data_IF_169537211209
#
_entry.id   IF_169537211209
#
_cell.length_a   1.000
_cell.length_b   1.000
_cell.length_c   1.000
_cell.angle_alpha   90.00
_cell.angle_beta   90.00
_cell.angle_gamma   90.00
#
_symmetry.space_group_name_H-M   'P 1'
#
loop_
_entity.id
_entity.type
_entity.pdbx_description
1 polymer ?
#
# COMPACT_ATOMS: atom_id res chain seq x y z
N UNK A 1 14.59 -38.72 -34.79
CA UNK A 1 14.63 -37.53 -33.78
C UNK A 1 13.18 -36.78 -33.22
N UNK A 2 12.53 -37.02 -32.24
CA UNK A 2 10.97 -36.36 -32.59
C UNK A 2 11.62 -35.10 -31.67
N UNK A 3 11.43 -34.23 -32.70
CA UNK A 3 11.16 -32.88 -32.56
C UNK A 3 10.00 -32.58 -31.79
N UNK A 4 10.44 -31.98 -30.49
CA UNK A 4 9.74 -31.31 -29.57
C UNK A 4 8.52 -30.46 -30.03
N UNK A 5 7.52 -30.27 -29.40
CA UNK A 5 6.65 -29.62 -29.89
C UNK A 5 5.75 -28.77 -28.67
N UNK A 6 5.95 -27.36 -28.97
CA UNK A 6 5.24 -26.59 -28.00
C UNK A 6 3.46 -26.44 -27.70
N UNK A 7 3.06 -25.73 -26.57
CA UNK A 7 1.97 -26.10 -26.37
C UNK A 7 1.91 -24.72 -26.69
N UNK A 8 2.54 -23.71 -26.60
CA UNK A 8 1.71 -22.18 -26.64
C UNK A 8 3.04 -21.51 -27.10
N UNK A 9 2.82 -21.13 -28.05
CA UNK A 9 3.80 -19.93 -29.03
C UNK A 9 3.34 -18.54 -29.10
N UNK A 10 3.96 -17.74 -28.26
CA UNK A 10 4.27 -16.41 -28.42
C UNK A 10 4.83 -16.29 -29.74
N UNK A 11 4.74 -14.87 -30.42
CA UNK A 11 5.04 -14.68 -31.66
C UNK A 11 4.73 -13.01 -31.72
N UNK A 12 5.54 -12.71 -32.85
CA UNK A 12 5.50 -10.52 -33.48
C UNK A 12 5.38 -10.18 -32.34
N UNK A 13 5.80 -9.94 -31.59
CA UNK A 13 6.64 -9.17 -30.46
C UNK A 13 7.50 -8.68 -29.68
N UNK A 14 8.00 -8.54 -28.61
CA UNK A 14 9.03 -7.81 -28.27
C UNK A 14 9.44 -8.12 -26.74
N UNK A 15 9.97 -9.50 -27.03
CA UNK A 15 10.03 -10.03 -25.15
C UNK A 15 11.24 -10.02 -24.38
N UNK A 16 11.33 -9.30 -23.60
CA UNK A 16 12.16 -8.72 -22.76
C UNK A 16 12.82 -10.06 -21.99
N UNK A 17 13.88 -10.19 -22.20
CA UNK A 17 14.14 -11.80 -21.94
C UNK A 17 14.46 -11.96 -20.24
N UNK A 18 15.08 -10.53 -19.68
CA UNK A 18 15.93 -10.46 -18.46
C UNK A 18 17.31 -11.24 -18.45
N UNK A 19 17.62 -11.63 -19.17
CA UNK A 19 18.39 -12.46 -19.39
C UNK A 19 19.92 -11.45 -19.10
N UNK A 20 21.62 -11.47 -18.87
CA UNK A 20 22.18 -10.89 -18.22
C UNK A 20 22.80 -9.81 -19.54
N UNK A 21 22.51 -10.03 -20.64
CA UNK A 21 22.27 -9.26 -22.30
C UNK A 21 21.22 -8.39 -22.24
N UNK A 22 20.60 -8.57 -21.28
CA UNK A 22 19.00 -7.78 -21.58
C UNK A 22 18.42 -7.83 -22.60
N UNK A 23 18.62 -9.05 -23.67
CA UNK A 23 18.43 -9.41 -24.64
C UNK A 23 16.56 -9.29 -24.90
N UNK A 24 16.06 -8.68 -26.40
CA UNK A 24 14.78 -8.34 -26.54
C UNK A 24 14.52 -9.62 -27.66
N UNK A 25 13.73 -10.64 -27.81
CA UNK A 25 13.49 -11.65 -28.83
C UNK A 25 12.03 -11.59 -29.13
N UNK A 26 11.88 -11.50 -30.30
CA UNK A 26 10.02 -11.77 -31.37
C UNK A 26 9.45 -12.81 -30.35
N UNK A 27 9.91 -13.66 -30.57
CA UNK A 27 9.26 -14.89 -30.25
C UNK A 27 9.83 -15.93 -29.29
N UNK A 28 8.64 -16.83 -28.35
CA UNK A 28 8.82 -17.68 -27.67
C UNK A 28 7.96 -18.83 -27.66
N UNK A 29 8.53 -20.40 -27.35
CA UNK A 29 7.94 -21.41 -27.59
C UNK A 29 7.85 -22.18 -25.73
N UNK A 30 6.36 -22.90 -25.38
CA UNK A 30 5.92 -22.84 -24.03
C UNK A 30 5.81 -24.08 -24.26
N UNK A 31 6.81 -25.55 -23.62
CA UNK A 31 5.73 -26.37 -23.46
C UNK A 31 5.65 -27.21 -21.88
N UNK A 32 4.73 -27.63 -21.10
CA UNK A 32 4.58 -28.13 -19.75
C UNK A 32 4.73 -26.75 -19.05
N UNK A 33 4.74 -25.63 -19.26
CA UNK A 33 4.69 -24.20 -18.26
C UNK A 33 6.13 -24.19 -17.90
N UNK A 34 6.87 -24.52 -18.67
CA UNK A 34 8.49 -24.11 -19.23
C UNK A 34 8.57 -23.31 -20.82
N UNK A 35 9.69 -22.47 -21.27
CA UNK A 35 10.54 -22.13 -21.86
C UNK A 35 10.97 -23.23 -22.62
N UNK A 36 10.63 -23.61 -23.94
CA UNK A 36 11.52 -24.69 -24.87
C UNK A 36 12.68 -23.68 -25.34
N UNK A 37 11.86 -22.88 -26.13
CA UNK A 37 12.85 -21.61 -26.88
C UNK A 37 12.16 -20.33 -26.81
N UNK A 38 13.41 -19.34 -27.03
CA UNK A 38 13.20 -18.19 -27.39
C UNK A 38 13.77 -17.89 -29.11
N UNK A 39 13.84 -16.77 -29.75
CA UNK A 39 14.07 -16.45 -30.45
C UNK A 39 13.14 -15.39 -31.44
N UNK A 40 13.94 -15.40 -32.70
CA UNK A 40 13.19 -14.85 -33.77
C UNK A 40 12.03 -15.74 -34.34
N UNK A 41 10.66 -15.03 -34.48
CA UNK A 41 9.40 -15.59 -35.07
C UNK A 41 9.90 -17.10 -35.93
N UNK A 42 10.61 -16.93 -36.95
CA UNK A 42 11.42 -18.05 -37.59
C UNK A 42 11.81 -19.04 -37.30
N UNK A 43 12.61 -18.99 -36.20
CA UNK A 43 13.28 -20.02 -34.87
C UNK A 43 12.08 -20.77 -34.55
N UNK A 44 11.38 -20.13 -33.59
CA UNK A 44 10.34 -20.57 -32.89
C UNK A 44 9.39 -20.90 -33.50
N UNK A 45 8.52 -20.46 -34.59
CA UNK A 45 7.49 -21.61 -35.98
C UNK A 45 7.80 -22.82 -36.02
N UNK A 46 9.30 -23.14 -35.33
CA UNK A 46 9.75 -24.68 -35.86
C UNK A 46 9.23 -25.92 -34.75
N UNK A 47 8.48 -24.96 -34.11
CA UNK A 47 8.46 -25.99 -32.77
C UNK A 47 6.64 -25.99 -32.74
N UNK A 48 6.09 -25.72 -33.61
CA UNK A 48 4.65 -25.42 -34.19
C UNK A 48 4.42 -26.70 -34.61
N UNK A 49 3.01 -27.47 -34.56
CA UNK A 49 2.40 -28.47 -34.44
C UNK A 49 0.50 -28.24 -34.27
N UNK A 50 -0.32 -28.90 -34.42
CA UNK A 50 -1.94 -28.82 -34.79
C UNK A 50 -2.19 -28.41 -33.79
N UNK A 51 -1.94 -28.78 -32.74
CA UNK A 51 -2.24 -28.44 -31.08
C UNK A 51 -2.09 -27.56 -30.57
N UNK A 52 -0.58 -26.95 -31.03
CA UNK A 52 0.28 -25.63 -30.51
C UNK A 52 -0.91 -24.64 -30.51
N UNK A 53 -0.98 -24.12 -29.10
CA UNK A 53 -1.56 -22.52 -29.45
C UNK A 53 -0.66 -21.16 -29.92
N UNK A 54 -1.02 -20.31 -31.35
CA UNK A 54 -0.53 -19.39 -31.26
C UNK A 54 -0.81 -18.47 -30.86
N UNK A 55 -0.30 -17.30 -30.50
CA UNK A 55 -0.77 -15.95 -29.24
C UNK A 55 -0.19 -14.66 -30.44
N UNK A 56 -0.63 -14.00 -30.83
CA UNK A 56 -0.18 -13.06 -31.65
C UNK A 56 -0.33 -11.73 -30.32
N UNK A 57 1.08 -11.61 -30.29
CA UNK A 57 1.38 -10.26 -29.77
C UNK A 57 1.54 -8.82 -30.04
N UNK A 58 1.10 -8.63 -31.67
CA UNK A 58 0.77 -7.38 -32.16
C UNK A 58 1.96 -6.44 -31.64
N UNK A 59 2.79 -6.61 -32.18
CA UNK A 59 4.08 -6.04 -31.67
C UNK A 59 4.15 -5.69 -30.07
N UNK A 60 3.53 -6.21 -29.34
CA UNK A 60 3.69 -5.54 -27.63
C UNK A 60 4.54 -5.96 -27.13
N UNK A 61 5.09 -5.51 -26.00
CA UNK A 61 6.48 -5.65 -24.93
C UNK A 61 5.70 -6.93 -23.99
N UNK A 62 6.28 -7.85 -24.02
CA UNK A 62 6.28 -9.22 -23.00
C UNK A 62 7.34 -8.66 -21.80
N UNK A 63 7.21 -8.78 -20.68
CA UNK A 63 7.38 -9.18 -19.88
C UNK A 63 7.45 -10.18 -18.74
N UNK A 64 8.85 -10.97 -18.16
CA UNK A 64 8.12 -11.73 -17.01
C UNK A 64 7.44 -11.11 -15.92
N UNK A 65 6.93 -11.94 -15.54
CA UNK A 65 5.52 -11.51 -14.09
C UNK A 65 6.38 -11.11 -13.10
N UNK A 66 6.13 -9.83 -12.37
CA UNK A 66 6.42 -9.11 -11.58
C UNK A 66 6.78 -9.98 -10.30
N UNK A 67 8.13 -10.43 -9.47
CA UNK A 67 7.90 -10.85 -8.48
C UNK A 67 7.89 -9.66 -7.26
N UNK A 68 7.34 -9.66 -6.32
CA UNK A 68 7.52 -8.66 -5.08
C UNK A 68 8.53 -9.14 -3.83
N UNK A 69 9.38 -9.00 -3.55
CA UNK A 69 10.42 -9.57 -2.64
C UNK A 69 10.18 -8.81 -1.61
N UNK A 70 9.53 -8.27 -1.38
CA UNK A 70 8.81 -7.53 0.06
C UNK A 70 7.64 -7.01 -0.05
N UNK A 71 6.53 -7.74 0.48
CA UNK A 71 4.77 -7.09 0.21
C UNK A 71 4.36 -7.81 1.57
N UNK A 72 3.69 -6.53 2.07
CA UNK A 72 3.14 -6.78 2.90
C UNK A 72 1.20 -7.20 2.58
N UNK A 73 1.09 -7.95 1.76
CA UNK A 73 -0.66 -8.09 1.28
C UNK A 73 -1.97 -8.50 2.50
N UNK A 74 -0.50 -9.08 3.47
CA UNK A 74 -2.11 -9.77 4.68
C UNK A 74 -2.27 -8.66 5.02
N UNK A 75 -1.08 -8.00 5.99
CA UNK A 75 -1.45 -6.83 6.89
C UNK A 75 -2.23 -5.71 6.14
N UNK A 76 -1.72 -5.64 4.57
CA UNK A 76 -2.52 -4.37 3.76
C UNK A 76 -4.05 -4.84 3.31
N UNK A 77 -4.38 -6.12 3.42
CA UNK A 77 -5.46 -6.15 3.22
C UNK A 77 -6.54 -6.19 4.51
N UNK A 78 -6.47 -6.91 5.56
CA UNK A 78 -7.02 -6.83 6.79
C UNK A 78 -7.77 -5.72 7.19
N UNK A 79 -6.98 -4.41 6.85
CA UNK A 79 -7.89 -3.43 7.42
C UNK A 79 -8.29 -2.35 6.38
N UNK A 80 -8.05 -3.00 4.44
CA UNK A 80 -8.58 -1.72 3.84
C UNK A 80 -9.62 -1.17 4.20
N UNK A 81 -11.06 -2.10 3.84
CA UNK A 81 -12.19 -1.46 4.20
C UNK A 81 -12.28 -0.41 5.32
N UNK A 82 -11.49 0.32 6.48
CA UNK A 82 -11.70 0.23 7.79
C UNK A 82 -10.73 1.61 7.95
N UNK A 83 -10.14 1.75 6.45
CA UNK A 83 -9.11 2.66 6.32
C UNK A 83 -9.63 3.89 5.31
N UNK A 84 -9.06 4.86 5.32
CA UNK A 84 -9.10 6.11 4.83
C UNK A 84 -8.09 6.40 3.77
N UNK A 85 -8.04 5.56 2.51
CA UNK A 85 -7.17 5.75 1.29
C UNK A 85 -6.91 6.72 0.93
N UNK A 86 -5.38 7.16 1.03
CA UNK A 86 -5.17 8.65 0.05
C UNK A 86 -3.49 8.29 -0.88
N UNK A 87 -3.99 6.68 -1.21
CA UNK A 87 -3.28 6.65 -2.22
C UNK A 87 -3.83 7.23 -3.41
N UNK A 88 -2.91 7.64 -4.56
CA UNK A 88 -3.08 8.56 -5.45
C UNK A 88 -4.33 9.92 -5.72
N UNK A 89 -4.41 10.47 -4.17
CA UNK A 89 -5.14 11.61 -4.41
C UNK A 89 -4.26 12.77 -4.55
N UNK A 90 -4.29 13.32 -5.75
CA UNK A 90 -3.78 14.51 -5.82
C UNK A 90 -3.33 15.70 -5.65
N UNK A 91 -4.38 16.03 -4.57
CA UNK A 91 -3.90 17.23 -3.94
C UNK A 91 -4.71 17.13 -2.33
N UNK A 92 -3.82 17.77 -1.33
CA UNK A 92 -3.99 17.65 0.10
C UNK A 92 -5.60 18.06 0.37
N UNK A 93 -5.51 18.93 -0.71
CA UNK A 93 -7.16 19.88 -0.53
C UNK A 93 -8.11 18.47 -0.97
N UNK A 94 -7.92 17.79 -1.38
CA UNK A 94 -8.94 16.69 -1.58
C UNK A 94 -8.83 15.34 -0.65
N UNK A 95 -7.60 15.21 0.13
CA UNK A 95 -7.26 14.70 1.12
C UNK A 95 -8.14 15.01 2.36
N UNK A 96 -8.02 16.27 2.26
CA UNK A 96 -8.99 17.02 3.77
C UNK A 96 -10.23 16.85 3.60
N UNK A 97 -10.86 17.20 2.60
CA UNK A 97 -12.05 16.94 1.97
C UNK A 97 -12.64 15.48 2.36
N UNK A 98 -12.16 14.60 1.88
CA UNK A 98 -12.07 12.94 1.68
C UNK A 98 -12.08 12.80 3.85
N UNK A 99 -11.13 13.17 4.02
CA UNK A 99 -11.02 13.24 5.73
C UNK A 99 -12.52 14.15 6.48
N UNK A 100 -12.93 14.86 5.92
CA UNK A 100 -14.06 15.82 6.86
C UNK A 100 -15.45 14.77 6.58
N UNK A 101 -15.75 14.07 4.90
CA UNK A 101 -16.74 13.61 4.76
C UNK A 101 -16.83 12.09 5.31
N UNK A 102 -15.18 11.36 5.77
CA UNK A 102 -15.25 10.66 6.38
C UNK A 102 -15.62 10.32 7.60
N UNK A 103 -15.23 11.61 8.52
CA UNK A 103 -15.22 11.75 9.74
C UNK A 103 -16.80 12.23 10.20
N UNK A 104 -17.24 12.64 9.47
CA UNK A 104 -18.88 13.44 9.34
C UNK A 104 -19.79 11.96 9.32
N UNK A 105 -19.69 10.83 9.03
CA UNK A 105 -19.81 9.41 9.25
C UNK A 105 -19.69 8.40 9.89
N UNK A 106 -18.24 8.82 10.44
CA UNK A 106 -17.54 8.02 11.53
C UNK A 106 -18.47 8.20 12.80
N UNK A 107 -19.09 7.24 13.75
CA UNK A 107 -19.96 6.59 14.30
C UNK A 107 -19.17 7.80 15.97
N UNK A 108 -19.86 8.32 16.63
CA UNK A 108 -18.78 8.67 18.39
C UNK A 108 -18.34 8.06 18.75
N UNK A 109 -16.94 8.26 19.26
CA UNK A 109 -16.09 6.94 19.91
C UNK A 109 -15.24 6.11 18.53
N UNK A 110 -15.45 6.01 17.89
CA UNK A 110 -15.04 5.22 16.40
C UNK A 110 -13.65 6.62 16.33
N UNK A 111 -12.35 5.94 15.34
CA UNK A 111 -11.75 6.50 14.86
C UNK A 111 -11.32 7.17 13.22
N UNK A 112 -11.25 7.66 12.50
CA UNK A 112 -10.59 7.55 11.36
C UNK A 112 -9.27 7.53 11.24
N UNK A 113 -8.71 6.44 10.44
CA UNK A 113 -7.36 6.04 10.00
C UNK A 113 -6.99 6.10 8.89
N UNK A 114 -5.97 7.47 8.29
CA UNK A 114 -5.44 7.30 7.21
C UNK A 114 -4.28 7.00 7.60
N UNK A 115 -4.13 5.20 6.42
CA UNK A 115 -3.08 4.66 6.62
C UNK A 115 -2.56 4.11 5.03
N UNK A 116 -1.57 4.14 4.78
CA UNK A 116 -1.34 3.20 3.66
C UNK A 116 -0.61 4.24 2.34
N UNK A 117 -0.63 3.95 1.62
CA UNK A 117 0.83 4.05 0.38
C UNK A 117 0.46 5.48 -0.43
N UNK A 118 0.72 6.99 0.71
CA UNK A 118 0.93 7.61 0.67
C UNK A 118 2.00 8.83 0.95
N UNK A 119 2.40 9.84 0.22
CA UNK A 119 3.32 10.70 0.65
C UNK A 119 3.25 12.04 0.02
N UNK A 120 3.56 12.90 0.92
CA UNK A 120 3.31 14.23 0.27
C UNK A 120 3.70 14.48 -0.87
N UNK A 121 4.59 13.58 -1.81
CA UNK A 121 4.90 14.69 -3.12
C UNK A 121 4.32 14.10 -3.97
N UNK A 122 2.49 12.84 -3.84
CA UNK A 122 1.96 13.12 -4.83
C UNK A 122 0.62 14.47 -4.68
N UNK A 123 0.69 14.83 -3.69
CA UNK A 123 0.32 16.22 -3.70
C UNK A 123 0.44 17.51 -4.65
N UNK A 124 -0.13 18.03 -4.94
CA UNK A 124 0.04 19.36 -5.97
C UNK A 124 0.53 20.39 -5.13
N UNK A 125 0.52 20.04 -3.57
CA UNK A 125 1.17 20.95 -2.60
C UNK A 125 2.27 20.53 -2.32
N UNK A 126 2.69 19.75 -2.41
CA UNK A 126 4.40 18.86 -2.20
C UNK A 126 4.40 18.83 -0.67
N UNK A 127 3.31 18.90 0.13
CA UNK A 127 3.44 19.10 1.69
C UNK A 127 2.59 18.24 2.78
N UNK A 128 3.24 18.15 3.98
CA UNK A 128 2.32 17.38 4.66
C UNK A 128 0.99 18.26 5.08
N UNK A 129 -0.32 17.79 5.67
CA UNK A 129 -1.09 17.96 6.10
C UNK A 129 -0.44 19.11 7.50
N UNK A 130 -1.02 20.01 7.90
CA UNK A 130 -0.91 20.68 9.13
C UNK A 130 -1.75 20.35 10.55
N UNK A 131 -1.49 20.18 11.71
CA UNK A 131 -2.38 19.96 12.51
C UNK A 131 -3.68 20.64 12.68
N UNK A 132 -3.73 21.82 12.05
CA UNK A 132 -5.10 22.37 12.46
C UNK A 132 -5.54 22.28 10.73
N UNK A 133 -5.55 22.00 9.87
CA UNK A 133 -5.90 21.58 8.51
C UNK A 133 -7.09 19.98 9.53
N UNK A 134 -6.15 19.35 9.96
CA UNK A 134 -6.36 17.99 10.69
C UNK A 134 -7.60 18.27 11.41
N UNK A 135 -7.47 19.41 12.63
CA UNK A 135 -8.60 19.67 13.70
C UNK A 135 -9.78 20.36 12.69
N UNK A 136 -9.31 21.17 11.70
CA UNK A 136 -11.02 22.02 10.75
C UNK A 136 -11.63 20.70 10.22
N UNK A 137 -10.51 19.86 9.71
CA UNK A 137 -11.64 18.44 8.84
C UNK A 137 -12.25 18.08 10.07
N UNK A 138 -11.73 17.27 10.85
CA UNK A 138 -12.18 16.55 11.89
C UNK A 138 -12.12 17.50 13.41
N UNK A 139 -13.25 18.32 13.74
CA UNK A 139 -12.91 18.57 15.21
C UNK A 139 -13.09 18.09 16.17
N UNK A 140 -14.11 16.85 16.25
CA UNK A 140 -14.68 16.33 17.56
C UNK A 140 -14.55 14.48 17.03
N UNK A 141 -14.17 14.43 16.18
CA UNK A 141 -13.49 12.87 15.57
C UNK A 141 -12.28 12.34 15.85
N UNK A 142 -11.85 11.35 16.56
CA UNK A 142 -10.29 11.31 16.52
C UNK A 142 -9.87 10.50 15.29
N UNK A 143 -8.44 11.45 14.97
CA UNK A 143 -7.97 11.34 13.21
C UNK A 143 -6.30 10.39 13.60
N UNK A 144 -6.08 9.63 13.15
CA UNK A 144 -4.77 9.05 13.18
C UNK A 144 -4.20 8.96 11.76
N UNK A 145 -3.58 9.92 11.23
CA UNK A 145 -2.57 9.85 9.86
C UNK A 145 -1.18 9.43 9.54
N UNK A 146 -1.07 7.80 9.50
CA UNK A 146 0.34 7.24 9.84
C UNK A 146 0.72 7.80 8.13
N UNK A 147 2.25 8.78 7.92
CA UNK A 147 3.59 8.82 6.76
C UNK A 147 4.42 7.63 7.10
N UNK A 148 4.40 6.84 5.81
CA UNK A 148 5.74 5.72 5.94
C UNK A 148 6.40 5.38 6.48
N UNK A 149 5.58 4.89 8.10
CA UNK A 149 5.71 4.07 8.97
C UNK A 149 6.62 5.24 10.02
N UNK A 150 7.56 6.07 9.42
CA UNK A 150 8.48 6.98 10.23
C UNK A 150 7.46 8.16 11.34
N UNK A 151 6.26 8.06 11.22
CA UNK A 151 5.56 9.29 11.83
C UNK A 151 4.07 9.15 11.85
N UNK A 152 3.37 10.06 12.91
CA UNK A 152 1.78 9.70 12.50
C UNK A 152 1.90 10.64 13.20
N UNK A 153 0.23 11.77 12.67
CA UNK A 153 -0.62 12.90 13.35
C UNK A 153 -1.13 12.54 13.83
N UNK A 154 -1.51 13.00 14.80
CA UNK A 154 -3.31 13.21 15.72
C UNK A 154 -3.67 14.08 16.13
N UNK A 155 -4.76 14.75 15.46
CA UNK A 155 -5.56 15.63 16.02
C UNK A 155 -6.11 15.60 17.58
N UNK A 156 -6.50 16.93 17.59
CA UNK A 156 -6.88 17.35 18.63
C UNK A 156 -8.08 15.96 19.77
N UNK A 157 -8.69 15.94 18.76
CA UNK A 157 -9.77 15.35 19.78
C UNK A 157 -8.72 13.64 19.61
N UNK A 158 -8.13 13.14 18.60
CA UNK A 158 -6.88 11.71 19.01
C UNK A 158 -6.79 12.00 20.28
N UNK A 159 -5.30 12.83 20.62
CA UNK A 159 -4.49 13.10 21.74
C UNK A 159 -5.48 13.31 23.07
N UNK A 160 -6.79 14.17 22.71
CA UNK A 160 -8.00 13.83 23.94
C UNK A 160 -8.34 12.44 24.79
N UNK A 161 -8.68 11.51 23.19
CA UNK A 161 -8.74 10.08 23.30
C UNK A 161 -8.25 9.00 23.79
N UNK A 162 -6.71 9.30 23.64
CA UNK A 162 -5.21 8.21 24.06
C UNK A 162 -5.11 8.77 25.21
N UNK A 163 -5.44 10.36 25.79
CA UNK A 163 -5.13 10.99 26.89
C UNK A 163 -3.66 11.08 27.36
N UNK A 164 -2.91 11.68 26.25
CA UNK A 164 -1.59 12.33 25.74
C UNK A 164 -1.76 13.85 26.58
N UNK A 165 -1.25 13.98 28.02
CA UNK A 165 -0.49 14.78 28.46
C UNK A 165 0.95 15.59 28.32
N UNK A 166 0.97 17.22 28.91
CA UNK A 166 2.26 17.12 29.18
C UNK A 166 3.56 16.10 29.58
N UNK A 167 2.82 15.32 30.47
CA UNK A 167 3.05 14.80 32.11
C UNK A 167 3.52 13.22 31.39
N UNK A 168 2.83 12.68 30.40
CA UNK A 168 2.59 11.53 29.50
C UNK A 168 3.86 11.37 28.83
N UNK A 169 4.70 9.80 29.44
CA UNK A 169 6.05 9.62 29.30
C UNK A 169 5.83 9.34 27.44
N UNK A 170 6.94 9.33 26.89
CA UNK A 170 7.45 8.76 25.64
C UNK A 170 7.03 7.39 25.33
N UNK A 171 5.96 6.99 24.76
CA UNK A 171 5.78 5.26 24.36
C UNK A 171 7.31 4.84 24.16
N UNK A 172 7.32 3.46 24.17
CA UNK A 172 8.69 2.75 23.99
C UNK A 172 8.40 2.53 22.16
N UNK A 173 9.33 2.74 21.37
CA UNK A 173 9.23 3.20 20.42
C UNK A 173 9.01 3.97 19.57
N UNK A 174 8.75 5.17 20.56
CA UNK A 174 7.89 5.89 20.10
C UNK A 174 8.33 7.64 20.58
N UNK A 175 8.20 8.41 19.95
CA UNK A 175 8.95 10.16 20.87
C UNK A 175 7.12 11.08 20.46
N UNK A 176 7.00 11.36 22.10
CA UNK A 176 5.53 12.21 21.68
C UNK A 176 6.50 13.82 21.21
N UNK A 177 6.07 14.57 20.13
CA UNK A 177 6.77 15.53 19.87
C UNK A 177 5.96 16.44 20.56
N UNK A 178 6.70 17.61 21.03
CA UNK A 178 6.25 18.71 22.29
C UNK A 178 6.51 20.15 21.51
N UNK A 179 5.82 20.72 22.18
CA UNK A 179 5.93 22.61 22.04
C UNK A 179 6.47 23.09 23.14
N UNK A 180 7.21 24.54 23.19
CA UNK A 180 7.95 25.02 23.85
C UNK A 180 7.27 25.01 25.75
N UNK A 181 5.69 24.65 25.66
CA UNK A 181 5.12 24.59 26.72
C UNK A 181 5.20 22.60 27.50
N UNK A 182 6.08 22.29 26.61
CA UNK A 182 5.98 20.45 26.97
C UNK A 182 4.75 19.73 26.36
N UNK A 183 3.78 20.35 25.92
CA UNK A 183 2.21 20.24 24.95
C UNK A 183 2.72 19.54 24.10
N UNK A 184 2.00 18.26 23.95
CA UNK A 184 1.88 17.40 22.32
C UNK A 184 1.55 18.26 21.87
N UNK A 185 2.17 18.05 20.63
CA UNK A 185 1.82 18.76 19.49
C UNK A 185 0.46 18.17 18.46
N UNK A 186 0.65 16.58 18.47
CA UNK A 186 0.29 15.84 17.66
C UNK A 186 0.75 14.85 16.95
N UNK A 187 2.33 15.40 16.97
CA UNK A 187 2.83 14.30 16.45
C UNK A 187 3.40 13.19 17.27
N UNK A 188 4.06 12.10 16.48
CA UNK A 188 4.51 10.78 16.96
C UNK A 188 5.52 10.87 16.10
N UNK A 189 6.39 10.10 16.34
CA UNK A 189 7.98 9.54 15.73
C UNK A 189 8.50 7.97 15.98
N UNK A 190 8.40 7.33 15.29
CA UNK A 190 9.01 5.95 15.60
C UNK A 190 10.07 6.07 15.74
N UNK A 191 10.94 5.54 16.60
CA UNK A 191 12.46 5.03 17.21
C UNK A 191 12.97 3.66 17.44
N UNK A 192 13.07 3.07 17.08
CA UNK A 192 13.72 2.84 14.96
C UNK A 192 12.09 3.14 14.11
N UNK A 193 12.17 2.77 13.31
CA UNK A 193 10.98 3.28 12.22
C UNK A 193 10.41 2.06 12.12
N UNK A 194 9.09 2.05 12.14
CA UNK A 194 7.99 1.03 12.36
C UNK A 194 7.32 0.34 13.49
N UNK A 195 7.52 0.96 14.48
CA UNK A 195 6.96 0.81 15.70
C UNK A 195 5.96 1.73 16.10
N UNK A 196 5.32 2.48 15.45
CA UNK A 196 4.32 3.36 15.82
C UNK A 196 2.89 2.92 15.96
N UNK A 197 3.11 1.45 15.32
CA UNK A 197 1.70 0.90 15.28
C UNK A 197 1.36 -0.17 16.71
N UNK A 198 2.46 -0.75 17.44
CA UNK A 198 2.32 -1.78 17.92
C UNK A 198 2.41 -1.07 19.57
N UNK A 199 2.52 0.40 19.50
CA UNK A 199 2.23 1.16 21.25
C UNK A 199 1.38 0.88 21.66
N UNK A 200 1.00 0.02 22.67
CA UNK A 200 0.38 -0.04 24.08
C UNK A 200 -1.05 -0.03 23.48
N UNK A 201 -1.17 1.34 24.59
CA UNK A 201 -3.34 1.46 24.22
C UNK A 201 -3.27 2.17 23.07
N UNK A 202 -2.75 2.09 22.15
CA UNK A 202 -3.20 3.00 20.76
C UNK A 202 -3.47 1.45 20.04
N UNK A 203 -2.87 0.40 20.17
CA UNK A 203 -3.11 -0.90 19.57
C UNK A 203 -4.84 -1.17 19.59
N UNK A 204 -5.20 -0.39 20.93
CA UNK A 204 -6.44 -0.77 21.75
C UNK A 204 -7.65 -0.20 21.15
N UNK A 205 -6.96 1.11 20.88
CA UNK A 205 -8.01 2.21 20.05
C UNK A 205 -7.57 2.05 18.34
N UNK A 206 -6.95 1.53 17.88
CA UNK A 206 -7.37 1.28 16.87
C UNK A 206 -7.90 -0.18 16.30
N UNK A 207 -8.15 -1.02 16.76
CA UNK A 207 -9.12 -1.99 17.01
C UNK A 207 -10.26 -1.51 16.29
N UNK A 208 -11.02 -2.00 15.66
CA UNK A 208 -12.36 -1.93 14.95
C UNK A 208 -13.20 -2.46 16.83
N UNK A 209 -13.70 -2.19 16.95
CA UNK A 209 -14.99 -2.52 18.25
C UNK A 209 -15.47 -2.87 17.36
N UNK A 210 -15.81 -4.15 17.10
CA UNK A 210 -16.87 -5.21 16.59
C UNK A 210 -18.17 -5.69 17.32
N UNK A 211 -18.66 -4.37 16.79
CA UNK A 211 -20.12 -4.36 17.17
C UNK A 211 -20.93 -4.95 16.21
N UNK A 212 -20.26 -5.83 15.33
CA UNK A 212 -21.22 -6.73 14.09
C UNK A 212 -21.58 -8.14 15.56
N UNK A 213 -23.03 -8.19 15.41
CA UNK A 213 -23.13 -9.66 15.54
C UNK A 213 -22.76 -10.84 14.74
N UNK A 214 -22.07 -11.62 15.16
CA UNK A 214 -21.35 -12.91 14.76
C UNK A 214 -20.39 -13.33 13.75
N UNK A 215 -19.19 -12.23 14.16
CA UNK A 215 -17.99 -12.83 13.58
C UNK A 215 -17.04 -12.85 15.20
N UNK A 216 -17.04 -14.37 15.20
CA UNK A 216 -16.37 -14.75 16.13
C UNK A 216 -14.79 -14.99 15.66
N UNK A 217 -13.99 -13.99 16.77
CA UNK A 217 -12.28 -14.52 16.69
C UNK A 217 -11.81 -15.58 15.97
N UNK A 218 -11.21 -15.81 14.64
CA UNK A 218 -10.46 -17.21 14.78
C UNK A 218 -9.22 -16.74 15.32
N UNK A 219 -8.90 -17.97 16.37
CA UNK A 219 -7.67 -17.73 17.74
C UNK A 219 -6.40 -17.87 16.98
#
# INVERSE_FOLDING_TARGET
MNQQTADVILHNGKIATQDDRRSVVEAAAIRDGKFLAIGSDLEIMRFRDERTKLIDLNQRTVIPGLNDSHLHLIRGGLNYNLELRWDGVPSLADGLRMLREQAQRTPPGQWVRVVGGWNEFQFAERRMPTLDELNRAAPDTPVFVLHLYDRALLNRAALRAVGYTKDSPNPPGAEIVRDTGGNPTGILIARPNALILPVGRFSDFLRPRNNLPGISAFG
#
